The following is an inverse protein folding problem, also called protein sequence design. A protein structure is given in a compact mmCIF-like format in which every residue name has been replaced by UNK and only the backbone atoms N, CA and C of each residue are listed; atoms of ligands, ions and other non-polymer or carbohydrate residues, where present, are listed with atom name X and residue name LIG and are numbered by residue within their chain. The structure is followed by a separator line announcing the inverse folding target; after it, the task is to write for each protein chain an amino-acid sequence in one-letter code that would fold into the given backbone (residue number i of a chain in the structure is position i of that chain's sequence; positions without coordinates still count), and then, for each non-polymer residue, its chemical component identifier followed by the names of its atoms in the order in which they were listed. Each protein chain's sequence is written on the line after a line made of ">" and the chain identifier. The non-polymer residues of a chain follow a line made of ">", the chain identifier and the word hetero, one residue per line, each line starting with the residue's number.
data_IF_729273271502
#
_entry.id   IF_729273271502
#
_cell.length_a   1.000
_cell.length_b   1.000
_cell.length_c   1.000
_cell.angle_alpha   90.00
_cell.angle_beta   90.00
_cell.angle_gamma   90.00
#
_symmetry.space_group_name_H-M   'P 1'
#
loop_
_entity.id
_entity.type
_entity.pdbx_description
1 polymer ?
#
# COMPACT_ATOMS: atom_id res chain seq x y z
N UNK A 1 6.52 10.44 11.32
CA UNK A 1 7.18 9.88 10.35
C UNK A 1 8.67 9.82 10.21
N UNK A 2 9.14 9.46 9.04
CA UNK A 2 10.66 9.58 8.85
C UNK A 2 10.84 9.36 7.72
N UNK A 3 11.73 10.15 6.87
CA UNK A 3 12.65 10.25 5.81
C UNK A 3 13.19 8.74 5.51
N UNK A 4 13.28 8.57 4.02
CA UNK A 4 13.36 7.08 3.59
C UNK A 4 15.18 6.95 4.02
N UNK A 5 15.55 6.20 4.62
CA UNK A 5 16.61 5.59 5.54
C UNK A 5 16.59 5.72 7.36
N UNK A 6 16.00 7.61 7.89
CA UNK A 6 16.03 7.39 8.91
C UNK A 6 14.88 6.51 9.26
N UNK A 7 14.20 5.91 9.07
CA UNK A 7 13.26 4.91 9.19
C UNK A 7 13.68 3.93 10.28
N UNK A 8 14.76 3.20 9.29
CA UNK A 8 15.72 2.23 9.95
C UNK A 8 16.23 2.35 11.01
N UNK A 9 16.62 3.49 12.00
CA UNK A 9 16.98 4.05 12.93
C UNK A 9 16.03 3.51 14.07
N UNK A 10 14.81 3.75 13.50
CA UNK A 10 13.60 3.73 14.49
C UNK A 10 13.15 2.28 14.40
N UNK A 11 12.88 1.95 13.10
CA UNK A 11 12.58 0.37 13.47
C UNK A 11 13.69 -0.58 14.27
N UNK A 12 14.79 -0.42 14.04
CA UNK A 12 15.86 -1.27 14.86
C UNK A 12 15.36 -1.15 16.30
N UNK A 13 15.24 0.10 16.33
CA UNK A 13 14.89 -0.14 18.23
C UNK A 13 13.98 -0.76 18.64
N UNK A 14 13.02 -1.19 17.60
CA UNK A 14 11.65 -1.31 18.06
C UNK A 14 11.80 -3.37 17.46
N UNK A 15 13.10 -3.87 17.87
CA UNK A 15 13.22 -5.28 17.13
C UNK A 15 12.52 -5.57 16.23
N UNK A 16 12.90 -6.67 15.13
CA UNK A 16 12.14 -7.22 14.19
C UNK A 16 12.18 -6.53 12.91
N UNK A 17 13.19 -6.61 12.58
CA UNK A 17 13.59 -6.34 11.15
C UNK A 17 13.86 -4.42 10.57
N UNK A 18 13.14 -4.16 9.27
CA UNK A 18 13.45 -2.69 8.90
C UNK A 18 12.23 -2.33 8.29
N UNK A 19 11.14 -2.76 8.33
CA UNK A 19 9.77 -2.52 7.81
C UNK A 19 8.89 -2.28 8.60
N UNK A 20 7.86 -1.59 8.15
CA UNK A 20 6.72 -0.98 8.33
C UNK A 20 5.35 -1.69 7.98
N UNK A 21 3.74 -1.51 8.56
CA UNK A 21 3.75 -0.71 9.86
C UNK A 21 4.17 -2.02 11.37
N UNK A 22 4.57 -0.96 12.51
CA UNK A 22 4.77 -1.76 13.44
C UNK A 22 3.38 -1.38 14.59
N UNK A 23 2.74 -2.40 15.19
CA UNK A 23 1.84 -2.49 16.79
C UNK A 23 2.37 -2.49 17.46
N UNK A 24 2.48 -1.32 18.41
CA UNK A 24 2.86 -1.41 19.51
C UNK A 24 1.65 -1.72 20.55
N UNK A 25 1.53 -2.88 21.25
CA UNK A 25 0.80 -2.90 22.15
C UNK A 25 0.92 -2.79 23.86
N UNK A 26 0.43 -1.97 24.12
CA UNK A 26 1.03 -1.32 25.61
C UNK A 26 -0.23 -1.75 26.41
N UNK A 27 -0.04 -3.33 27.46
CA UNK A 27 -1.08 -3.59 28.25
C UNK A 27 -0.38 -2.49 29.93
N UNK A 28 -1.36 -1.84 30.44
CA UNK A 28 -1.10 -1.78 32.14
C UNK A 28 -0.55 -2.76 32.84
N UNK A 29 0.47 -2.89 33.09
CA UNK A 29 1.80 -3.82 33.68
C UNK A 29 2.12 -5.31 33.11
N UNK A 30 2.21 -5.40 31.83
CA UNK A 30 2.45 -6.23 31.08
C UNK A 30 3.98 -5.69 30.11
N UNK A 31 4.62 -6.25 29.43
CA UNK A 31 5.86 -6.33 28.37
C UNK A 31 5.16 -5.92 27.51
N UNK A 32 5.53 -4.91 26.62
CA UNK A 32 5.38 -4.26 25.65
C UNK A 32 5.56 -5.39 24.54
N UNK A 33 4.61 -5.69 23.97
CA UNK A 33 4.38 -6.73 22.55
C UNK A 33 4.06 -5.91 21.15
N UNK A 34 5.54 -5.85 20.57
CA UNK A 34 5.51 -5.95 19.46
C UNK A 34 5.26 -6.53 18.09
N UNK A 35 4.31 -6.36 16.97
CA UNK A 35 4.07 -6.91 15.91
C UNK A 35 4.88 -6.33 14.88
N UNK A 36 5.32 -6.97 13.90
CA UNK A 36 6.09 -6.80 12.76
C UNK A 36 5.68 -6.48 11.59
N UNK A 37 4.67 -7.57 11.65
CA UNK A 37 4.43 -7.86 9.86
C UNK A 37 3.04 -6.89 10.07
N UNK A 38 2.49 -6.85 8.51
CA UNK A 38 0.91 -6.34 8.97
C UNK A 38 0.08 -8.07 8.75
N UNK A 39 0.43 -8.54 8.34
CA UNK A 39 -0.17 -10.02 8.27
C UNK A 39 -0.37 -10.36 9.51
N UNK A 40 0.53 -10.15 10.88
CA UNK A 40 0.75 -10.41 11.94
C UNK A 40 -0.10 -9.39 12.43
N UNK A 41 0.08 -7.75 12.14
CA UNK A 41 -1.51 -7.50 12.61
C UNK A 41 -2.85 -7.23 12.12
N UNK A 42 -3.24 -8.23 11.31
CA UNK A 42 -4.44 -8.37 11.15
C UNK A 42 -4.74 -9.50 11.51
N UNK A 43 -4.07 -10.92 11.75
CA UNK A 43 -4.34 -11.65 12.36
C UNK A 43 -4.41 -11.69 13.68
N UNK A 44 -3.75 -10.72 14.69
CA UNK A 44 -3.99 -10.66 15.98
C UNK A 44 -4.99 -9.46 16.11
N UNK A 45 -5.97 -8.11 15.55
CA UNK A 45 -7.04 -8.05 15.52
C UNK A 45 -8.32 -8.91 14.74
N UNK A 46 -7.74 -9.58 14.00
CA UNK A 46 -9.06 -10.71 14.00
C UNK A 46 -9.14 -11.71 14.99
N UNK A 47 -8.26 -12.03 15.51
CA UNK A 47 -8.25 -12.79 17.10
C UNK A 47 -8.99 -12.04 18.01
N UNK A 48 -9.41 -10.76 18.23
CA UNK A 48 -10.44 -10.46 19.02
C UNK A 48 -11.68 -9.82 18.31
N UNK A 49 -12.12 -10.45 17.42
CA UNK A 49 -13.23 -10.53 16.90
C UNK A 49 -14.14 -12.08 16.92
N UNK A 50 -15.04 -12.08 17.93
CA UNK A 50 -15.61 -13.21 18.85
C UNK A 50 -16.53 -13.54 17.55
N UNK A 51 -16.89 -13.11 16.55
CA UNK A 51 -18.00 -13.41 15.55
C UNK A 51 -17.54 -13.80 14.12
N UNK A 52 -17.71 -14.81 13.44
CA UNK A 52 -16.53 -15.50 12.23
C UNK A 52 -17.20 -14.76 10.75
N UNK A 53 -18.50 -14.81 11.00
CA UNK A 53 -18.79 -13.44 9.95
C UNK A 53 -18.43 -12.32 9.57
N UNK A 54 -17.85 -11.73 11.02
CA UNK A 54 -17.05 -10.38 10.75
C UNK A 54 -15.67 -10.31 10.71
N UNK A 55 -14.73 -11.73 10.94
CA UNK A 55 -13.56 -11.87 10.82
C UNK A 55 -12.98 -11.61 9.31
N UNK A 56 -11.82 -10.84 9.69
CA UNK A 56 -10.67 -11.01 7.93
C UNK A 56 -10.22 -12.15 7.83
N UNK A 57 -10.32 -13.22 8.49
CA UNK A 57 -10.33 -14.40 8.02
C UNK A 57 -11.78 -15.39 8.39
N UNK A 58 -12.19 -15.07 7.80
CA UNK A 58 -13.30 -16.23 8.06
C UNK A 58 -13.19 -18.09 7.67
N UNK A 59 -13.37 -18.78 8.97
CA UNK A 59 -13.11 -19.64 8.55
C UNK A 59 -12.89 -20.83 7.25
N UNK A 60 -13.91 -20.52 6.92
CA UNK A 60 -14.66 -21.20 5.26
C UNK A 60 -14.04 -20.41 4.07
N UNK A 61 -13.10 -19.42 4.44
CA UNK A 61 -12.76 -18.70 3.43
C UNK A 61 -10.84 -18.19 3.68
N UNK A 62 -10.26 -19.14 4.98
CA UNK A 62 -9.41 -18.57 5.08
C UNK A 62 -8.28 -18.62 4.46
N UNK A 63 -8.41 -19.99 3.55
CA UNK A 63 -7.34 -19.94 2.75
C UNK A 63 -7.39 -19.51 1.41
N UNK A 64 -8.26 -18.77 0.42
CA UNK A 64 -8.55 -18.23 -0.15
C UNK A 64 -8.16 -16.99 0.28
N UNK A 65 -8.59 -16.33 1.43
CA UNK A 65 -8.23 -15.04 1.69
C UNK A 65 -6.76 -14.76 1.58
N UNK A 66 -5.41 -15.70 2.18
CA UNK A 66 -4.43 -16.00 2.43
C UNK A 66 -3.87 -15.82 1.07
N UNK A 67 -3.96 -16.65 0.12
CA UNK A 67 -3.84 -16.46 -1.31
C UNK A 67 -3.93 -15.67 -2.12
N UNK A 68 -4.64 -14.87 -1.35
CA UNK A 68 -4.98 -13.76 -2.13
C UNK A 68 -4.15 -12.46 -1.54
N UNK A 69 -4.10 -12.32 -0.29
CA UNK A 69 -3.12 -11.48 0.48
C UNK A 69 -1.80 -11.58 0.09
N UNK A 70 -1.05 -12.89 -0.15
CA UNK A 70 0.11 -13.74 -0.69
C UNK A 70 0.32 -12.84 -1.96
N UNK A 71 -0.16 -13.17 -3.15
CA UNK A 71 -0.44 -12.52 -4.27
C UNK A 71 -0.33 -11.29 -4.25
N UNK A 72 -0.76 -10.17 -3.63
CA UNK A 72 -0.70 -8.75 -3.68
C UNK A 72 1.14 -8.44 -3.11
N UNK A 73 0.90 -9.17 -1.66
CA UNK A 73 2.36 -8.91 -1.17
C UNK A 73 3.36 -8.59 -2.02
N UNK A 74 3.27 -10.03 -2.80
CA UNK A 74 4.42 -10.57 -3.70
C UNK A 74 4.47 -10.20 -4.50
N UNK A 75 3.42 -9.65 -5.36
CA UNK A 75 3.65 -9.34 -6.84
C UNK A 75 2.87 -7.63 -6.84
N UNK A 76 1.96 -7.39 -6.15
CA UNK A 76 1.18 -5.83 -6.09
C UNK A 76 1.67 -5.28 -5.61
N UNK A 77 2.06 -5.35 -4.63
CA UNK A 77 2.75 -3.86 -3.61
C UNK A 77 3.91 -3.99 -4.22
N UNK A 78 5.02 -4.80 -4.54
CA UNK A 78 6.44 -4.47 -4.91
C UNK A 78 6.12 -3.48 -6.53
N UNK A 79 5.30 -4.22 -7.11
CA UNK A 79 5.10 -3.65 -8.26
C UNK A 79 4.73 -2.03 -8.59
N UNK A 80 3.30 -1.92 -7.86
CA UNK A 80 2.91 -0.59 -7.99
C UNK A 80 3.88 0.70 -6.99
N UNK A 81 4.74 0.02 -6.01
CA UNK A 81 5.84 0.76 -5.55
C UNK A 81 6.77 1.14 -6.45
N UNK A 82 7.34 0.30 -7.19
CA UNK A 82 8.52 -0.14 -7.79
C UNK A 82 8.08 1.56 -9.27
N UNK A 83 6.63 0.76 -9.89
CA UNK A 83 6.14 1.84 -10.82
C UNK A 83 6.02 3.18 -10.89
N UNK A 84 5.43 3.34 -9.30
CA UNK A 84 5.09 5.03 -8.62
C UNK A 84 6.63 5.72 -8.78
N UNK A 85 7.47 5.00 -8.57
CA UNK A 85 8.96 5.38 -8.18
C UNK A 85 9.84 5.19 -9.61
N UNK A 86 9.45 4.62 -10.44
CA UNK A 86 10.28 5.64 -11.91
C UNK A 86 9.13 6.48 -12.30
N UNK A 87 8.01 6.86 -12.21
CA UNK A 87 7.41 8.04 -12.73
C UNK A 87 7.79 9.44 -11.46
N UNK A 88 7.57 9.08 -10.10
CA UNK A 88 7.73 10.34 -9.73
C UNK A 88 9.15 10.58 -8.95
N UNK A 89 10.11 9.99 -8.75
CA UNK A 89 11.45 9.81 -8.47
C UNK A 89 12.13 11.36 -8.97
N UNK A 90 12.26 11.39 -10.01
CA UNK A 90 12.92 12.59 -10.50
C UNK A 90 12.02 13.81 -11.01
N UNK A 91 10.31 13.54 -10.62
CA UNK A 91 9.48 14.30 -10.71
C UNK A 91 9.35 15.93 -9.72
N UNK A 92 9.18 16.96 -10.12
CA UNK A 92 8.73 17.89 -9.61
C UNK A 92 8.21 18.21 -7.65
N UNK A 93 6.96 17.11 -8.03
CA UNK A 93 5.90 16.78 -6.38
C UNK A 93 7.37 15.74 -5.44
N UNK A 94 8.44 15.43 -5.41
CA UNK A 94 8.93 14.18 -4.46
C UNK A 94 9.61 14.94 -3.53
N UNK A 95 9.97 15.76 -3.67
CA UNK A 95 10.38 16.16 -2.48
C UNK A 95 9.37 16.15 -1.26
N UNK A 96 8.62 17.25 -1.63
CA UNK A 96 6.86 16.99 -0.67
C UNK A 96 6.78 15.50 -0.09
N UNK A 97 6.84 14.72 -1.08
CA UNK A 97 6.24 13.36 -0.73
C UNK A 97 7.23 12.35 0.00
N UNK A 98 8.48 13.20 -0.38
CA UNK A 98 9.45 12.00 0.52
C UNK A 98 9.63 12.83 1.99
N UNK A 99 9.42 13.90 2.53
CA UNK A 99 9.32 14.98 3.19
C UNK A 99 7.93 15.43 3.99
N UNK A 100 6.56 14.97 3.93
CA UNK A 100 5.78 15.05 4.46
C UNK A 100 5.62 14.23 5.53
N UNK A 101 5.12 14.99 6.67
CA UNK A 101 5.67 14.59 8.34
C UNK A 101 7.09 14.59 8.76
N UNK A 102 7.91 14.94 8.31
CA UNK A 102 9.34 14.52 8.81
C UNK A 102 9.68 15.88 9.67
N UNK A 103 10.96 16.42 10.19
CA UNK A 103 10.80 16.72 11.10
C UNK A 103 11.67 18.33 10.58
N UNK A 104 12.16 19.40 11.09
CA UNK A 104 12.60 20.25 10.29
C UNK A 104 14.33 20.16 9.41
N UNK A 105 14.98 19.65 10.81
CA UNK A 105 15.86 19.10 10.70
C UNK A 105 16.23 17.82 9.37
N UNK A 106 15.37 17.00 9.25
CA UNK A 106 15.29 16.11 8.29
C UNK A 106 15.17 16.62 7.28
N UNK A 107 14.36 17.66 7.17
CA UNK A 107 13.75 18.42 5.32
C UNK A 107 14.75 19.11 5.35
N UNK A 108 16.01 19.60 5.98
CA UNK A 108 17.24 20.48 5.44
C UNK A 108 18.10 19.27 4.90
N UNK A 109 18.34 18.11 5.68
CA UNK A 109 19.09 17.04 5.32
C UNK A 109 18.39 16.91 3.86
N UNK A 110 17.60 16.22 4.17
CA UNK A 110 16.96 15.85 2.67
C UNK A 110 17.09 16.46 1.27
N UNK A 111 16.75 18.13 1.74
CA UNK A 111 17.31 18.63 0.40
C UNK A 111 18.74 19.01 0.17
N UNK A 112 19.67 18.65 1.00
CA UNK A 112 21.01 19.03 0.34
C UNK A 112 21.27 17.59 -0.42
N UNK A 113 20.98 16.41 0.00
CA UNK A 113 21.03 14.88 -0.31
C UNK A 113 19.76 14.29 -1.00
N UNK A 114 18.96 14.79 -1.68
CA UNK A 114 17.90 14.42 -2.29
C UNK A 114 18.51 13.88 -3.49
N UNK A 115 19.01 14.10 -4.36
CA UNK A 115 20.01 13.44 -5.86
C UNK A 115 20.64 12.42 -5.39
N UNK A 116 21.51 12.09 -3.97
CA UNK A 116 22.27 10.87 -3.84
C UNK A 116 20.92 9.79 -3.01
N UNK A 117 19.97 10.48 -2.81
CA UNK A 117 18.82 9.28 -2.16
C UNK A 117 17.80 9.49 -3.09
N UNK A 118 17.79 9.52 -4.32
CA UNK A 118 16.80 9.23 -5.32
C UNK A 118 17.62 8.66 -5.93
N UNK A 119 18.85 8.75 -6.64
CA UNK A 119 19.77 7.78 -7.00
C UNK A 119 19.94 6.20 -6.35
N UNK A 120 19.83 6.07 -5.02
CA UNK A 120 19.80 5.34 -4.56
C UNK A 120 18.60 4.50 -4.39
N UNK A 121 17.27 4.66 -4.21
CA UNK A 121 16.11 4.68 -4.56
C UNK A 121 15.69 4.16 -5.70
N UNK A 122 16.05 4.73 -7.00
CA UNK A 122 15.70 4.24 -8.02
C UNK A 122 16.72 2.99 -8.49
N UNK A 123 17.93 3.24 -7.89
CA UNK A 123 19.07 1.46 -8.15
C UNK A 123 18.02 0.79 -7.23
N UNK A 124 18.05 0.50 -6.34
CA UNK A 124 17.12 -0.15 -5.11
C UNK A 124 15.99 -0.67 -5.88
N UNK A 125 15.13 -0.14 -6.40
CA UNK A 125 14.02 -0.66 -6.63
C UNK A 125 14.40 -1.39 -8.11
N UNK A 126 15.59 -0.91 -8.48
CA UNK A 126 15.79 -1.87 -9.95
C UNK A 126 14.76 -0.64 -11.06
N UNK A 127 14.41 0.32 -11.06
CA UNK A 127 14.04 1.39 -11.97
C UNK A 127 14.94 1.77 -13.18
N UNK A 128 16.16 1.18 -12.73
CA UNK A 128 17.51 1.66 -13.26
C UNK A 128 17.22 0.74 -15.08
N UNK A 129 16.87 -0.01 -15.00
CA UNK A 129 16.16 -1.23 -16.39
C UNK A 129 14.81 -0.17 -17.20
N UNK A 130 15.89 -0.35 -18.25
CA UNK A 130 14.79 0.48 -19.55
C UNK A 130 13.19 0.22 -19.55
N UNK A 131 13.21 -1.20 -19.50
CA UNK A 131 11.53 -0.95 -19.24
C UNK A 131 11.16 -1.46 -18.12
N UNK A 132 11.48 -0.91 -17.18
CA UNK A 132 11.34 -1.01 -15.64
C UNK A 132 9.44 -0.72 -15.27
N UNK A 133 9.28 0.25 -15.83
CA UNK A 133 7.90 1.14 -15.96
C UNK A 133 6.50 -0.09 -16.48
N UNK A 134 7.17 -0.93 -17.73
CA UNK A 134 6.67 -0.99 -18.70
C UNK A 134 6.11 -2.60 -17.84
N UNK A 135 7.40 -3.42 -17.84
CA UNK A 135 7.05 -4.84 -16.80
C UNK A 135 6.36 -4.68 -15.68
N UNK A 136 6.38 -3.40 -14.46
CA UNK A 136 5.86 -3.00 -13.43
C UNK A 136 4.64 -3.50 -13.71
N UNK A 137 3.84 -2.24 -14.45
CA UNK A 137 2.52 -1.86 -15.02
C UNK A 137 1.97 -3.46 -15.55
N UNK A 138 2.67 -3.97 -16.22
CA UNK A 138 1.86 -5.45 -16.71
C UNK A 138 1.57 -6.46 -15.80
N UNK A 139 2.71 -6.44 -14.77
CA UNK A 139 2.68 -7.03 -13.62
C UNK A 139 0.89 -6.29 -12.88
N UNK A 140 1.24 -5.46 -12.60
CA UNK A 140 -0.33 -4.56 -12.13
C UNK A 140 -1.40 -5.36 -12.65
N UNK A 141 -1.68 -4.85 -14.15
CA UNK A 141 -2.39 -5.51 -14.98
C UNK A 141 -3.14 -6.63 -14.53
N UNK A 142 -1.58 -7.86 -14.84
CA UNK A 142 -2.31 -8.93 -14.53
C UNK A 142 -3.02 -9.23 -13.35
N UNK A 143 -2.68 -8.76 -12.34
CA UNK A 143 -3.46 -8.83 -10.59
C UNK A 143 -4.79 -8.29 -11.32
N UNK A 144 -4.78 -7.37 -11.90
CA UNK A 144 -6.07 -6.87 -11.76
C UNK A 144 -7.12 -7.23 -12.48
N UNK A 145 -6.70 -8.25 -13.52
CA UNK A 145 -7.07 -9.01 -14.53
C UNK A 145 -8.20 -10.09 -13.39
N UNK A 146 -6.91 -10.99 -12.84
CA UNK A 146 -7.12 -11.99 -11.86
C UNK A 146 -8.45 -11.38 -11.37
N UNK A 147 -8.41 -10.04 -10.23
CA UNK A 147 -9.20 -9.75 -9.43
C UNK A 147 -10.57 -9.53 -10.09
N UNK A 148 -10.71 -8.98 -11.48
CA UNK A 148 -11.86 -8.64 -12.21
C UNK A 148 -12.41 -10.33 -12.45
N UNK A 149 -11.78 -11.35 -12.93
CA UNK A 149 -12.05 -12.66 -13.04
C UNK A 149 -12.92 -13.18 -11.80
N UNK A 150 -12.41 -12.99 -10.97
CA UNK A 150 -13.16 -13.28 -9.26
C UNK A 150 -14.07 -12.45 -8.92
N UNK A 151 -14.58 -10.99 -9.15
CA UNK A 151 -15.74 -10.34 -9.33
C UNK A 151 -16.66 -10.54 -10.46
N UNK A 152 -16.14 -11.23 -11.47
CA UNK A 152 -17.21 -11.35 -12.95
C UNK A 152 -18.59 -11.94 -12.39
N UNK A 153 -18.98 -12.58 -11.74
CA UNK A 153 -20.19 -12.93 -10.77
C UNK A 153 -21.13 -12.14 -10.56
N UNK A 154 -20.17 -10.49 -10.07
CA UNK A 154 -21.18 -9.50 -9.63
C UNK A 154 -21.18 -9.28 -8.17
N UNK A 155 -20.65 -10.60 -7.71
CA UNK A 155 -20.29 -10.54 -5.90
C UNK A 155 -19.53 -9.04 -5.47
N UNK A 156 -19.97 -8.94 -4.46
CA UNK A 156 -19.08 -7.62 -3.32
C UNK A 156 -18.00 -7.63 -3.23
N UNK A 157 -17.18 -8.63 -2.94
CA UNK A 157 -16.03 -8.88 -2.03
C UNK A 157 -15.07 -10.00 -3.03
N UNK A 158 -13.86 -9.77 -2.51
CA UNK A 158 -12.84 -10.56 -3.92
C UNK A 158 -12.84 -12.23 -3.24
N UNK A 159 -13.67 -12.81 -2.21
CA UNK A 159 -13.66 -13.94 -1.17
C UNK A 159 -15.61 -14.28 -1.06
N UNK A 160 -16.53 -13.22 -1.82
CA UNK A 160 -17.53 -13.41 -2.25
C UNK A 160 -18.06 -13.05 -1.76
N UNK A 161 -19.18 -12.96 -0.34
CA UNK A 161 -20.21 -11.76 -0.13
C UNK A 161 -19.99 -10.84 1.00
N UNK A 162 -18.96 -10.90 2.22
CA UNK A 162 -18.51 -10.99 3.07
C UNK A 162 -17.18 -9.97 2.95
N UNK A 163 -16.60 -8.76 3.41
CA UNK A 163 -15.36 -8.29 3.12
C UNK A 163 -14.11 -8.98 4.14
N UNK A 164 -12.97 -8.94 3.70
CA UNK A 164 -11.91 -9.90 4.20
C UNK A 164 -10.71 -8.93 4.19
N UNK A 165 -9.61 -9.92 4.87
CA UNK A 165 -8.51 -9.37 4.46
C UNK A 165 -8.03 -9.23 3.14
N UNK A 166 -8.25 -10.00 2.22
CA UNK A 166 -7.96 -9.77 0.70
C UNK A 166 -8.70 -8.60 0.16
N UNK A 167 -9.82 -7.94 0.50
CA UNK A 167 -10.23 -6.91 -0.20
C UNK A 167 -9.83 -5.78 0.68
N UNK A 168 -8.94 -5.56 1.79
CA UNK A 168 -8.27 -4.59 2.92
C UNK A 168 -6.98 -4.89 1.76
N UNK A 169 -6.33 -5.33 1.46
CA UNK A 169 -5.38 -5.69 1.37
C UNK A 169 -5.04 -5.35 0.09
N UNK A 170 -5.52 -5.98 -0.90
CA UNK A 170 -6.31 -5.30 -2.28
C UNK A 170 -5.76 -3.90 -2.46
N UNK A 171 -7.07 -3.32 -1.80
CA UNK A 171 -6.85 -1.92 -1.62
C UNK A 171 -6.27 -0.94 -1.12
N UNK A 172 -5.47 -1.27 -0.23
CA UNK A 172 -4.13 -0.81 0.74
C UNK A 172 -3.14 -1.02 -0.51
N UNK A 173 -2.66 -1.89 -1.03
CA UNK A 173 -1.34 -2.13 -1.70
C UNK A 173 -1.68 -1.83 -3.37
N UNK A 174 -2.87 -2.05 -3.77
CA UNK A 174 -3.44 -1.17 -5.16
C UNK A 174 -3.94 0.66 -5.25
N UNK A 175 -4.07 1.06 -4.02
CA UNK A 175 -4.62 2.62 -3.90
C UNK A 175 -3.47 3.24 -4.35
N UNK A 176 -2.10 3.59 -4.39
CA UNK A 176 -1.56 3.93 -4.83
C UNK A 176 -1.57 4.24 -7.06
N UNK A 177 -2.04 2.68 -7.28
CA UNK A 177 -2.02 3.18 -8.44
C UNK A 177 -3.41 3.52 -9.27
N UNK A 178 -4.45 3.69 -8.29
CA UNK A 178 -5.74 4.62 -8.27
C UNK A 178 -5.81 5.39 -8.10
N UNK A 179 -5.31 5.83 -7.28
CA UNK A 179 -5.05 7.28 -6.30
C UNK A 179 -6.04 7.75 -5.78
N UNK A 180 -7.23 6.61 -4.82
CA UNK A 180 -8.94 6.72 -4.85
C UNK A 180 -8.93 8.26 -3.89
N UNK A 181 -10.39 8.52 -4.28
CA UNK A 181 -10.59 9.67 -2.97
C UNK A 181 -10.28 9.01 -1.54
N UNK A 182 -9.87 9.63 -0.85
CA UNK A 182 -9.51 9.69 0.91
C UNK A 182 -8.42 8.48 0.98
N UNK A 183 -7.65 8.35 -0.10
CA UNK A 183 -6.44 7.27 0.21
C UNK A 183 -6.00 7.67 1.53
N UNK A 184 -5.68 8.89 2.25
CA UNK A 184 -5.25 8.99 3.24
C UNK A 184 -3.82 9.87 3.26
N UNK A 185 -2.97 9.37 1.76
CA UNK A 185 -1.68 10.02 2.28
C UNK A 185 -2.36 11.84 1.10
N UNK A 186 -1.79 12.74 1.78
CA UNK A 186 -1.83 13.80 1.44
C UNK A 186 -0.71 14.36 0.80
N UNK A 187 0.55 13.28 0.65
CA UNK A 187 2.07 13.55 0.16
C UNK A 187 1.89 12.96 -1.16
N UNK A 188 0.72 12.35 -1.79
CA UNK A 188 1.09 11.11 -2.95
C UNK A 188 0.10 12.58 -4.16
N UNK A 189 0.75 12.78 -5.34
CA UNK A 189 0.15 13.92 -6.35
C UNK A 189 -1.66 13.47 -6.34
N UNK A 190 -2.40 13.97 -6.87
CA UNK A 190 -3.07 14.47 -7.98
C UNK A 190 -3.31 13.83 -9.03
N UNK A 191 -3.99 13.10 -9.78
CA UNK A 191 -3.56 12.55 -11.04
C UNK A 191 -3.22 13.57 -11.99
N UNK A 192 -3.91 14.86 -11.75
CA UNK A 192 -3.35 16.09 -12.45
C UNK A 192 -2.55 16.28 -12.68
N UNK A 193 -1.62 16.33 -11.35
CA UNK A 193 -0.24 16.52 -10.93
C UNK A 193 0.91 15.21 -10.82
N UNK A 194 0.66 14.63 -12.00
CA UNK A 194 1.36 13.29 -12.46
C UNK A 194 2.08 13.49 -13.62
N UNK A 195 2.73 12.96 -13.71
CA UNK A 195 3.22 12.79 -15.28
C UNK A 195 2.32 11.99 -15.92
N UNK A 196 2.58 13.08 -17.45
CA UNK A 196 0.91 12.70 -18.26
C UNK A 196 0.75 11.28 -18.71
N UNK A 197 1.92 9.97 -18.81
CA UNK A 197 2.18 8.85 -19.11
C UNK A 197 1.66 8.07 -18.04
N UNK A 198 1.90 8.49 -16.83
CA UNK A 198 1.56 7.68 -15.82
C UNK A 198 -0.08 8.19 -15.10
N UNK A 199 -0.37 9.68 -15.80
CA UNK A 199 -1.97 9.68 -15.31
C UNK A 199 -2.63 8.61 -16.58
N UNK A 200 -2.40 8.92 -17.71
CA UNK A 200 -2.90 7.75 -18.55
C UNK A 200 -3.66 6.44 -17.77
N UNK A 201 -2.18 5.97 -17.43
CA UNK A 201 -2.22 4.77 -17.06
C UNK A 201 -3.07 4.63 -15.69
N UNK A 202 -2.86 5.66 -14.61
CA UNK A 202 -3.84 5.35 -13.88
C UNK A 202 -5.29 5.36 -14.23
N UNK A 203 -5.77 6.45 -15.06
CA UNK A 203 -7.05 6.05 -15.12
C UNK A 203 -7.32 4.96 -16.07
N UNK A 204 -6.86 4.19 -16.74
CA UNK A 204 -6.99 2.77 -17.49
C UNK A 204 -7.06 1.90 -16.35
N UNK A 205 -6.55 1.99 -15.00
CA UNK A 205 -7.00 0.85 -14.28
C UNK A 205 -7.57 1.53 -13.14
N UNK A 206 -8.36 2.64 -13.15
CA UNK A 206 -9.24 3.26 -12.56
C UNK A 206 -10.93 2.62 -13.33
N UNK A 207 -10.56 2.24 -14.80
CA UNK A 207 -11.94 2.03 -15.52
C UNK A 207 -12.10 0.32 -15.16
N UNK A 208 -11.28 0.14 -15.17
CA UNK A 208 -11.54 -1.55 -14.48
C UNK A 208 -12.20 -2.20 -13.91
N UNK A 209 -12.70 -3.40 -13.79
CA UNK A 209 -13.73 -3.66 -12.65
C UNK A 209 -12.85 -3.46 -10.84
N UNK A 210 -11.52 -3.89 -10.82
CA UNK A 210 -10.78 -4.45 -10.42
C UNK A 210 -10.62 -2.93 -9.51
N UNK A 211 -10.00 -1.78 -10.11
CA UNK A 211 -9.97 -0.47 -10.42
C UNK A 211 -10.96 -0.19 -8.77
N UNK A 212 -12.35 -0.11 -9.51
CA UNK A 212 -13.91 0.47 -9.26
C UNK A 212 -13.70 -0.72 -8.02
N UNK A 213 -13.50 -1.62 -7.47
CA UNK A 213 -13.30 -2.40 -6.20
C UNK A 213 -12.76 -1.62 -5.43
N UNK A 214 -11.35 -1.31 -5.85
CA UNK A 214 -10.45 -0.39 -4.93
C UNK A 214 -11.08 0.81 -4.36
N UNK A 215 -11.88 1.40 -5.33
CA UNK A 215 -12.40 3.03 -5.28
C UNK A 215 -13.34 2.83 -4.07
N UNK A 216 -14.48 1.83 -4.60
CA UNK A 216 -15.74 1.55 -3.69
C UNK A 216 -15.05 1.00 -2.30
N UNK A 217 -13.56 0.22 -1.50
CA UNK A 217 -13.59 0.02 -0.85
C UNK A 217 -13.44 1.45 0.03
N UNK A 218 -12.55 2.06 -0.55
CA UNK A 218 -12.34 3.61 0.09
C UNK A 218 -13.17 4.39 0.81
N UNK A 219 -14.50 4.32 -0.14
CA UNK A 219 -15.62 5.36 -0.45
C UNK A 219 -16.44 4.51 0.71
N UNK A 220 -17.02 2.93 1.16
CA UNK A 220 -17.69 2.59 1.56
C UNK A 220 -17.46 2.02 3.03
N UNK A 221 -16.27 1.38 2.93
CA UNK A 221 -15.13 0.68 4.26
C UNK A 221 -14.43 1.36 5.19
N UNK A 222 -14.12 2.43 4.99
CA UNK A 222 -13.39 3.18 5.27
C UNK A 222 -14.49 4.51 6.78
N UNK A 223 -14.01 4.43 8.17
CA UNK A 223 -14.56 5.18 8.60
C UNK A 223 -14.72 6.93 7.93
N UNK A 224 -15.92 7.38 8.06
CA UNK A 224 -16.00 9.15 8.41
C UNK A 224 -15.20 9.43 8.87
N UNK A 225 -14.08 10.43 8.23
CA UNK A 225 -13.52 11.32 9.83
C UNK A 225 -14.69 11.86 10.57
N UNK A 226 -14.30 11.92 11.87
CA UNK A 226 -15.45 12.76 12.50
C UNK A 226 -15.07 14.16 11.95
N UNK A 227 -16.26 14.97 11.64
CA UNK A 227 -16.39 16.34 11.41
C UNK A 227 -16.08 17.19 12.03
#
# INVERSE_FOLDING_TARGET
>A
MHFPGFHLLFVKKLGGGTSLPKLIITGHGEESQILHDSSDILAFIDNLIGQDNLKLYPSDKKDAVIEWEDLFDEVLGPSVRTWGYCYLLYHKGIYGLLTKGVSRPQKVFAFFFLPIIQRAIFKGLGCAKKDAKEIKFGKIISVFEKVNEALADGRPFICGDTFTAADLTFAALGGPAVLPKGYGSPALPTIEKCPKEMAEKIQQLREMPAGKHIMSMYETQRLKAPV
#
